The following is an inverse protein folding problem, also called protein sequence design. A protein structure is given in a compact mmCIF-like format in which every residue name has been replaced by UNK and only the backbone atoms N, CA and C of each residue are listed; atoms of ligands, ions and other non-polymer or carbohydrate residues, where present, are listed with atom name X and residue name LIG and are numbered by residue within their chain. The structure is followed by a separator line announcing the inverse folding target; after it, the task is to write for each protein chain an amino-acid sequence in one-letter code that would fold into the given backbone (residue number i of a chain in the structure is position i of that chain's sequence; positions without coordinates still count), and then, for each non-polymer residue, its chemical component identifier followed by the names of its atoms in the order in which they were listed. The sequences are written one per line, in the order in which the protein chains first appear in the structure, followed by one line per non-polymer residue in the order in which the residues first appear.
data_IF_916731731140
#
_entry.id   IF_916731731140
#
_cell.length_a   1.000
_cell.length_b   1.000
_cell.length_c   1.000
_cell.angle_alpha   90.00
_cell.angle_beta   90.00
_cell.angle_gamma   90.00
#
_symmetry.space_group_name_H-M   'P 1'
#
loop_
_entity.id
_entity.type
_entity.pdbx_description
1 polymer ?
#
# COMPACT_ATOMS: atom_id res chain seq x y z
N UNK A 1 -3.81 -29.73 23.38
CA UNK A 1 -2.76 -28.51 22.19
C UNK A 1 -3.08 -26.97 22.89
N UNK A 2 -2.55 -27.11 23.81
CA UNK A 2 -2.20 -25.14 23.85
C UNK A 2 -2.14 -24.76 22.70
N UNK A 3 -2.44 -23.39 23.00
CA UNK A 3 -2.20 -22.34 22.00
C UNK A 3 -0.95 -21.76 22.20
N UNK A 4 0.12 -22.42 21.16
CA UNK A 4 1.78 -20.84 21.65
C UNK A 4 0.94 -19.29 21.16
N UNK A 5 1.21 -18.81 22.70
CA UNK A 5 1.69 -17.53 22.07
C UNK A 5 2.22 -17.12 22.22
N UNK A 6 3.11 -17.13 21.02
CA UNK A 6 4.24 -16.29 20.53
C UNK A 6 4.51 -15.08 21.85
N UNK A 7 5.48 -14.15 22.27
CA UNK A 7 5.55 -13.16 22.96
C UNK A 7 5.06 -12.10 21.82
N UNK A 8 4.96 -11.30 22.13
CA UNK A 8 5.07 -10.17 21.40
C UNK A 8 6.11 -9.71 21.10
N UNK A 9 6.40 -9.79 19.40
CA UNK A 9 8.23 -9.09 19.36
C UNK A 9 8.17 -8.07 19.97
N UNK A 10 9.31 -8.11 21.13
CA UNK A 10 9.64 -6.99 21.60
C UNK A 10 11.16 -6.01 21.22
N UNK A 11 10.33 -4.62 21.31
CA UNK A 11 10.65 -3.87 20.56
C UNK A 11 10.20 -2.84 19.07
N UNK A 12 8.73 -3.50 19.13
CA UNK A 12 7.99 -2.68 17.57
C UNK A 12 6.92 -1.72 18.27
N UNK A 13 6.88 -0.43 17.36
CA UNK A 13 6.41 0.86 17.81
C UNK A 13 4.93 0.23 17.53
N UNK A 14 3.68 1.71 17.87
CA UNK A 14 2.06 1.64 17.52
C UNK A 14 2.66 1.98 16.20
N UNK A 15 2.09 1.04 15.10
CA UNK A 15 1.59 1.62 14.09
C UNK A 15 0.80 3.04 13.64
N UNK A 16 1.50 3.75 12.44
CA UNK A 16 0.61 4.90 11.92
C UNK A 16 -0.56 4.54 11.09
N UNK A 17 -1.70 4.42 11.39
CA UNK A 17 -2.91 4.70 10.64
C UNK A 17 -2.84 5.03 9.44
N UNK A 18 -3.28 4.74 8.38
CA UNK A 18 -2.93 4.76 6.73
C UNK A 18 -3.36 5.91 6.79
N UNK A 19 -4.52 6.70 7.21
CA UNK A 19 -5.17 7.92 7.42
C UNK A 19 -4.39 9.16 7.76
N UNK A 20 -3.65 8.56 8.96
CA UNK A 20 -2.47 9.56 9.53
C UNK A 20 -1.38 9.67 8.44
N UNK A 21 -1.10 8.64 7.90
CA UNK A 21 -0.08 8.60 6.89
C UNK A 21 -0.10 9.28 5.66
N UNK A 22 -1.42 9.37 5.09
CA UNK A 22 -2.03 10.17 4.35
C UNK A 22 -1.94 11.90 4.12
N UNK A 23 -2.59 12.02 5.51
CA UNK A 23 -2.15 13.80 6.14
C UNK A 23 -1.21 13.91 5.91
N UNK A 24 -0.08 13.16 6.33
CA UNK A 24 1.43 13.26 6.73
C UNK A 24 1.81 13.64 5.58
N UNK A 25 1.47 12.95 4.35
CA UNK A 25 1.49 13.40 2.82
C UNK A 25 1.04 14.58 2.52
N UNK A 26 -0.10 15.15 2.74
CA UNK A 26 -1.11 15.99 2.45
C UNK A 26 -0.29 17.25 2.56
N UNK A 27 0.13 17.11 4.38
CA UNK A 27 1.00 18.37 4.50
C UNK A 27 2.23 18.22 4.09
N UNK A 28 2.90 17.49 3.79
CA UNK A 28 4.09 18.08 3.09
C UNK A 28 4.11 18.12 1.43
N UNK A 29 3.05 17.91 0.78
CA UNK A 29 2.28 18.60 -0.33
C UNK A 29 2.05 19.99 -0.16
N UNK A 30 1.46 20.31 0.82
CA UNK A 30 1.00 22.13 1.10
C UNK A 30 2.42 22.88 1.30
N UNK A 31 3.37 21.88 2.53
CA UNK A 31 4.33 22.65 2.36
C UNK A 31 5.57 22.77 0.96
N UNK A 32 5.74 21.80 0.15
CA UNK A 32 6.68 21.64 -1.10
C UNK A 32 5.55 22.02 -2.29
N UNK A 33 5.66 22.98 -2.76
CA UNK A 33 4.60 23.20 -4.12
C UNK A 33 4.82 21.87 -4.99
N UNK A 34 6.36 21.68 -5.14
CA UNK A 34 6.99 20.53 -6.18
C UNK A 34 7.23 19.50 -5.30
N UNK A 35 7.32 18.29 -5.97
CA UNK A 35 7.33 17.02 -5.63
C UNK A 35 8.91 16.92 -5.72
N UNK A 36 10.34 15.73 -5.28
CA UNK A 36 9.71 14.77 -4.62
C UNK A 36 9.00 15.04 -3.56
N UNK A 37 7.85 14.59 -3.05
CA UNK A 37 7.26 14.31 -1.15
C UNK A 37 8.06 13.49 -0.55
N UNK A 38 8.07 13.44 0.62
CA UNK A 38 8.47 12.74 1.91
C UNK A 38 8.48 11.06 1.52
N UNK A 39 7.17 10.91 1.48
CA UNK A 39 6.91 9.16 1.28
C UNK A 39 6.45 8.38 -0.03
N UNK A 40 5.85 9.47 -0.91
CA UNK A 40 5.60 8.94 -2.15
C UNK A 40 6.37 9.54 -3.39
N UNK A 41 7.50 10.48 -2.92
CA UNK A 41 8.39 10.82 -4.14
C UNK A 41 7.66 11.66 -5.00
N UNK A 42 7.72 11.66 -6.70
CA UNK A 42 6.91 12.45 -7.36
C UNK A 42 5.26 11.71 -7.38
N UNK A 43 4.31 12.71 -7.72
CA UNK A 43 2.59 12.46 -7.51
C UNK A 43 2.73 11.34 -8.90
N UNK A 44 1.48 10.21 -8.38
CA UNK A 44 1.43 9.54 -9.51
C UNK A 44 0.56 8.76 -8.66
N UNK A 45 -0.75 8.87 -9.39
CA UNK A 45 -2.27 8.30 -8.66
C UNK A 45 -1.85 6.55 -8.88
N UNK A 46 -1.58 6.26 -9.80
CA UNK A 46 -1.28 4.60 -9.85
C UNK A 46 -0.77 3.75 -9.05
N UNK A 47 1.07 4.68 -8.79
CA UNK A 47 1.97 4.35 -7.63
C UNK A 47 0.96 3.93 -6.49
N UNK A 48 0.78 5.60 -6.15
CA UNK A 48 0.13 5.39 -5.23
C UNK A 48 -0.99 4.72 -4.48
N UNK A 49 -1.97 4.96 -5.24
CA UNK A 49 -2.89 3.30 -5.06
C UNK A 49 -2.69 2.12 -4.79
N UNK A 50 -1.35 1.63 -5.32
CA UNK A 50 -1.05 0.58 -5.02
C UNK A 50 -0.50 0.56 -3.51
N UNK A 51 0.43 2.09 -3.37
CA UNK A 51 1.02 1.91 -2.10
C UNK A 51 0.18 2.05 -0.91
N UNK A 52 -0.71 2.65 -0.93
CA UNK A 52 -1.99 2.20 -0.10
C UNK A 52 -2.45 1.23 0.09
N UNK A 53 -2.42 0.02 -1.16
CA UNK A 53 -2.85 -1.28 -0.70
C UNK A 53 -1.80 -2.04 -0.25
N UNK A 54 -0.37 -2.29 -0.23
CA UNK A 54 1.06 -2.53 0.30
C UNK A 54 0.91 -1.93 1.29
N UNK A 55 0.76 -0.90 1.65
CA UNK A 55 0.59 -0.68 3.44
C UNK A 55 -0.55 -0.90 4.00
N UNK A 56 -1.35 -1.09 3.95
CA UNK A 56 -2.80 -1.99 4.44
C UNK A 56 -2.57 -3.09 4.66
N UNK A 57 -1.65 -4.14 3.68
CA UNK A 57 -1.47 -5.49 3.40
C UNK A 57 -0.74 -5.64 4.83
N UNK A 58 0.50 -4.56 5.25
CA UNK A 58 1.11 -4.70 5.91
C UNK A 58 0.39 -4.92 7.17
N UNK A 59 -0.64 -3.59 7.19
CA UNK A 59 -0.93 -3.38 8.75
C UNK A 59 -2.02 -4.78 8.93
N UNK A 60 -2.38 -4.68 8.27
CA UNK A 60 -3.41 -6.12 8.33
C UNK A 60 -2.84 -7.90 8.79
N UNK A 61 -1.32 -7.88 8.08
CA UNK A 61 -0.29 -8.88 8.43
C UNK A 61 -0.09 -8.46 9.92
N UNK A 62 0.57 -7.40 9.97
CA UNK A 62 0.62 -7.01 11.83
C UNK A 62 -0.25 -7.41 12.62
N UNK A 63 -1.95 -7.26 11.88
CA UNK A 63 -2.83 -7.48 13.05
C UNK A 63 -2.93 -6.62 13.97
N UNK A 64 -2.75 -5.22 13.17
CA UNK A 64 -3.18 -3.79 13.24
C UNK A 64 -5.11 -3.53 13.23
N UNK A 65 -5.51 -2.91 14.58
CA UNK A 65 -6.89 -2.62 14.10
C UNK A 65 -7.13 -0.79 13.59
N UNK A 66 -7.44 -0.52 12.89
CA UNK A 66 -7.44 0.86 12.64
C UNK A 66 -8.43 1.61 12.65
N UNK A 67 -9.57 0.59 13.18
CA UNK A 67 -10.82 1.20 14.40
C UNK A 67 -12.14 1.75 13.40
N UNK A 68 -12.25 3.23 13.35
CA UNK A 68 -13.30 3.36 12.75
C UNK A 68 -12.32 3.95 11.00
N UNK A 69 -11.30 4.14 10.75
CA UNK A 69 -10.66 4.18 9.53
C UNK A 69 -10.98 3.46 8.57
N UNK A 70 -11.28 2.20 8.82
CA UNK A 70 -12.04 1.42 7.41
C UNK A 70 -12.91 1.66 7.04
N UNK A 71 -13.66 2.38 7.75
CA UNK A 71 -15.12 3.01 7.44
C UNK A 71 -14.91 4.60 5.86
N UNK A 72 -13.75 4.33 5.74
CA UNK A 72 -13.29 5.73 4.78
C UNK A 72 -13.51 5.03 3.31
N UNK A 73 -13.63 4.52 3.02
CA UNK A 73 -13.15 3.78 1.82
C UNK A 73 -15.56 3.94 1.57
N UNK A 74 -16.07 3.24 2.22
CA UNK A 74 -17.29 3.48 2.52
C UNK A 74 -18.38 4.41 2.36
N UNK A 75 -17.70 5.83 3.35
CA UNK A 75 -18.05 6.77 3.33
C UNK A 75 -17.94 7.82 2.10
N UNK A 76 -16.87 7.49 1.33
CA UNK A 76 -16.34 8.36 0.22
C UNK A 76 -16.93 7.78 -0.74
N UNK A 77 -17.75 6.29 -1.08
CA UNK A 77 -18.16 5.54 -2.01
C UNK A 77 -20.23 6.36 -1.90
N UNK A 78 -20.39 5.84 -0.30
CA UNK A 78 -21.69 5.39 -0.54
C UNK A 78 -22.46 6.87 0.59
N UNK A 79 -21.64 7.96 1.34
CA UNK A 79 -21.69 9.02 1.82
C UNK A 79 -21.86 10.19 0.65
N UNK A 80 -20.08 10.40 0.45
CA UNK A 80 -19.87 11.48 -0.76
C UNK A 80 -20.13 11.42 -2.12
N UNK A 81 -20.61 10.06 -2.48
CA UNK A 81 -20.70 9.60 -3.43
C UNK A 81 -19.29 10.11 -4.95
N UNK A 82 -18.55 9.82 -4.29
CA UNK A 82 -17.29 10.05 -4.71
C UNK A 82 -16.28 9.51 -5.33
N UNK A 83 -16.56 7.89 -5.13
CA UNK A 83 -16.07 6.68 -5.68
C UNK A 83 -16.64 6.32 -6.67
N UNK A 84 -15.29 6.42 -7.57
CA UNK A 84 -16.28 5.90 -9.08
C UNK A 84 -16.45 4.68 -9.13
N UNK A 85 -16.58 3.94 -9.98
CA UNK A 85 -16.97 2.34 -10.24
C UNK A 85 -15.69 1.65 -11.00
N UNK A 86 -14.86 2.91 -11.28
CA UNK A 86 -13.69 2.54 -11.92
C UNK A 86 -12.72 2.45 -11.50
N UNK A 87 -12.77 3.16 -9.96
CA UNK A 87 -11.56 3.53 -8.94
C UNK A 87 -11.71 5.19 -9.04
N UNK A 88 -10.87 5.44 -7.94
CA UNK A 88 -10.36 6.98 -7.52
C UNK A 88 -9.70 7.48 -8.69
N UNK A 89 -8.67 6.69 -8.74
CA UNK A 89 -7.46 6.85 -9.53
C UNK A 89 -7.31 7.43 -11.13
N UNK A 90 -8.34 6.70 -11.84
CA UNK A 90 -8.24 7.16 -13.39
C UNK A 90 -9.53 8.09 -13.02
N UNK A 91 -10.44 8.65 -12.49
CA UNK A 91 -11.60 9.31 -12.77
C UNK A 91 -11.11 10.15 -12.23
N UNK A 92 -10.24 10.79 -11.12
CA UNK A 92 -9.91 12.47 -10.25
C UNK A 92 -8.74 12.78 -11.47
N UNK A 93 -8.16 11.78 -11.87
CA UNK A 93 -6.99 12.18 -13.11
C UNK A 93 -7.70 12.49 -14.44
N UNK A 94 -8.98 11.87 -14.86
CA UNK A 94 -9.30 12.62 -16.09
C UNK A 94 -10.10 13.79 -15.76
N UNK A 95 -10.95 13.94 -14.23
CA UNK A 95 -11.28 15.18 -14.23
C UNK A 95 -9.75 16.62 -14.17
N UNK A 96 -9.11 16.04 -13.19
CA UNK A 96 -7.88 16.80 -13.86
C UNK A 96 -7.39 17.93 -15.07
N UNK A 97 -7.57 16.67 -16.16
CA UNK A 97 -6.87 16.99 -16.65
C UNK A 97 -5.44 16.10 -17.13
N UNK A 98 -5.66 15.13 -16.60
CA UNK A 98 -4.24 14.33 -16.24
C UNK A 98 -3.21 14.72 -15.34
N UNK A 99 -3.79 16.14 -14.57
CA UNK A 99 -2.71 16.67 -13.61
C UNK A 99 -2.72 15.10 -12.41
N UNK A 100 -1.71 14.73 -11.88
CA UNK A 100 -1.35 14.02 -11.28
C UNK A 100 -1.19 14.67 -10.11
N UNK A 101 -0.62 15.30 -9.64
CA UNK A 101 -0.57 16.50 -8.22
C UNK A 101 -2.04 16.54 -7.66
N UNK A 102 -3.17 17.27 -8.84
CA UNK A 102 -4.20 18.07 -8.66
C UNK A 102 -5.12 16.91 -8.50
N UNK A 103 -5.21 15.41 -9.03
CA UNK A 103 -6.10 14.11 -8.58
C UNK A 103 -5.51 13.33 -7.44
N UNK A 104 -4.28 13.90 -6.89
CA UNK A 104 -3.80 13.07 -6.05
C UNK A 104 -4.50 14.23 -4.72
N UNK A 105 -4.20 15.31 -4.72
CA UNK A 105 -4.88 16.42 -3.85
C UNK A 105 -6.01 16.44 -3.64
N UNK A 106 -7.07 15.86 -4.35
CA UNK A 106 -8.11 16.02 -4.73
C UNK A 106 -8.71 14.16 -3.62
N UNK A 107 -8.09 13.51 -3.70
CA UNK A 107 -7.79 12.36 -3.16
C UNK A 107 -7.58 12.27 -1.34
N UNK A 108 -6.86 13.09 -1.22
CA UNK A 108 -6.02 13.41 -0.12
C UNK A 108 -6.77 14.61 1.11
N UNK A 109 -7.45 15.38 -0.14
CA UNK A 109 -9.17 16.37 0.63
C UNK A 109 -9.98 15.97 1.49
N UNK A 110 -10.38 14.32 0.88
CA UNK A 110 -11.62 13.48 1.20
C UNK A 110 -11.14 12.95 2.83
N UNK A 111 -9.24 12.57 2.31
CA UNK A 111 -8.83 11.80 3.41
C UNK A 111 -9.26 13.35 5.02
N UNK A 112 -8.52 13.97 4.68
CA UNK A 112 -8.85 14.79 5.23
C UNK A 112 -9.99 15.58 6.11
N UNK A 113 -11.31 15.25 5.25
CA UNK A 113 -12.26 15.80 5.53
C UNK A 113 -13.08 14.36 6.06
N UNK A 114 -12.84 13.32 5.76
CA UNK A 114 -13.15 12.35 6.60
C UNK A 114 -12.51 12.48 8.51
N UNK A 115 -11.19 12.83 8.26
CA UNK A 115 -10.56 12.92 9.88
C UNK A 115 -11.33 13.95 10.67
N UNK A 116 -12.13 14.53 10.17
CA UNK A 116 -12.92 15.86 10.97
C UNK A 116 -13.81 15.02 11.37
N UNK A 117 -14.61 14.20 11.00
CA UNK A 117 -15.42 13.64 11.79
C UNK A 117 -15.39 12.87 12.98
N UNK A 118 -16.54 13.22 14.43
CA UNK A 118 -16.23 12.54 15.09
C UNK A 118 -17.04 10.81 15.27
N UNK A 119 -16.41 10.15 16.45
CA UNK A 119 -17.61 9.27 16.73
C UNK A 119 -18.75 9.80 16.32
N UNK A 120 -19.21 10.52 16.98
CA UNK A 120 -20.50 10.97 17.49
C UNK A 120 -21.37 10.81 15.61
N UNK A 121 -20.72 11.63 14.77
CA UNK A 121 -21.19 11.70 13.36
C UNK A 121 -20.76 10.42 12.24
N UNK A 122 -19.77 9.77 12.82
CA UNK A 122 -19.57 8.32 12.17
C UNK A 122 -20.63 7.36 12.99
N UNK A 123 -21.42 7.76 13.85
CA UNK A 123 -22.41 6.96 14.22
C UNK A 123 -23.75 7.21 13.76
N UNK A 124 -23.88 8.77 13.96
CA UNK A 124 -25.09 9.27 13.04
C UNK A 124 -25.36 9.09 11.14
N UNK A 125 -24.19 8.43 10.79
CA UNK A 125 -24.60 8.43 9.40
C UNK A 125 -25.37 6.81 9.08
N UNK A 126 -26.28 7.04 8.29
CA UNK A 126 -26.91 5.70 7.70
C UNK A 126 -26.02 5.08 6.98
N UNK A 127 -25.80 4.02 7.63
CA UNK A 127 -24.73 2.85 6.87
C UNK A 127 -25.77 2.72 6.12
N UNK A 128 -24.80 1.81 5.23
CA UNK A 128 -25.59 0.57 3.91
C UNK A 128 -25.68 -0.87 4.54
N UNK A 129 -24.32 -0.76 5.39
CA UNK A 129 -24.11 -2.19 5.83
C UNK A 129 -24.49 -1.97 7.21
N UNK A 130 -25.65 -2.83 8.16
CA UNK A 130 -25.72 -2.39 9.27
C UNK A 130 -24.36 -2.82 10.29
N UNK A 131 -23.59 -3.55 9.89
CA UNK A 131 -22.70 -4.44 10.60
C UNK A 131 -20.86 -3.11 10.53
N UNK A 132 -21.26 -2.03 9.57
CA UNK A 132 -20.51 -1.14 9.03
C UNK A 132 -20.28 -0.02 10.62
N UNK A 133 -21.87 0.11 11.52
CA UNK A 133 -22.22 0.79 12.46
C UNK A 133 -21.28 0.52 13.91
N UNK A 134 -20.80 -0.83 14.03
CA UNK A 134 -20.17 -1.52 14.57
C UNK A 134 -18.31 -0.55 14.90
N UNK A 135 -17.81 -0.14 13.39
CA UNK A 135 -16.82 0.35 13.60
C UNK A 135 -16.33 2.17 13.99
N UNK A 136 -18.01 2.37 13.61
CA UNK A 136 -18.29 3.75 13.66
C UNK A 136 -17.77 4.20 15.31
N UNK A 137 -17.74 3.38 16.28
CA UNK A 137 -17.54 3.80 17.24
C UNK A 137 -16.10 2.76 18.11
N UNK A 138 -15.68 2.64 17.38
CA UNK A 138 -14.39 0.85 17.54
C UNK A 138 -13.08 1.70 17.67
N UNK A 139 -12.69 1.70 19.07
CA UNK A 139 -10.89 2.14 19.11
C UNK A 139 -10.26 1.27 18.56
N UNK A 140 -8.92 1.74 18.02
CA UNK A 140 -8.24 1.78 17.29
C UNK A 140 -7.21 1.22 18.12
N UNK A 141 -6.77 -0.44 17.78
CA UNK A 141 -5.55 -1.09 17.90
C UNK A 141 -4.23 -1.09 17.56
N UNK A 142 -3.72 -0.07 17.67
CA UNK A 142 -2.50 0.49 16.65
C UNK A 142 -1.08 -0.71 17.33
N UNK A 143 -0.95 -1.40 18.57
CA UNK A 143 -0.02 -2.17 18.93
C UNK A 143 -0.16 -3.62 17.90
N UNK A 144 1.04 -3.64 16.82
CA UNK A 144 1.25 -5.26 15.97
C UNK A 144 1.26 -6.34 17.31
N UNK A 145 -0.06 -6.85 16.80
CA UNK A 145 -0.64 -8.78 17.48
C UNK A 145 -0.04 -9.49 16.91
N UNK A 146 0.84 -9.44 15.73
CA UNK A 146 1.65 -10.43 15.09
C UNK A 146 2.99 -9.66 14.61
N UNK A 147 3.75 -10.91 14.60
CA UNK A 147 5.13 -10.34 13.85
C UNK A 147 4.98 -10.27 13.13
N UNK A 148 6.16 -9.07 12.62
CA UNK A 148 6.39 -8.61 11.01
C UNK A 148 6.78 -9.77 10.06
N UNK A 149 6.16 -9.38 8.78
CA UNK A 149 6.31 -10.12 8.07
C UNK A 149 7.46 -9.72 6.82
N UNK A 150 8.54 -10.44 6.64
CA UNK A 150 9.49 -9.72 5.54
C UNK A 150 8.40 -9.40 4.32
N UNK A 151 9.41 -7.98 3.19
CA UNK A 151 8.88 -8.30 1.87
C UNK A 151 8.93 -9.26 1.07
N UNK A 152 9.93 -10.03 1.44
CA UNK A 152 10.56 -11.20 0.37
C UNK A 152 9.17 -12.51 0.57
N UNK A 153 8.63 -12.62 1.61
CA UNK A 153 7.98 -13.42 2.39
C UNK A 153 6.57 -12.88 1.37
N UNK A 154 6.41 -11.37 1.56
CA UNK A 154 4.91 -11.13 0.61
C UNK A 154 4.92 -10.84 -0.26
N UNK A 155 6.29 -11.34 -1.66
CA UNK A 155 6.18 -11.46 -2.47
C UNK A 155 6.37 -13.03 -3.08
N UNK A 156 7.07 -13.44 -2.28
CA UNK A 156 6.59 -15.46 -2.66
C UNK A 156 5.17 -15.96 -2.43
N UNK A 157 4.40 -15.08 -1.06
CA UNK A 157 3.14 -14.99 -1.17
C UNK A 157 2.05 -14.65 -2.00
N UNK A 158 2.49 -13.64 -2.34
CA UNK A 158 2.09 -13.10 -4.05
C UNK A 158 1.69 -14.43 -5.28
N UNK A 159 3.50 -14.71 -5.50
CA UNK A 159 3.85 -15.81 -6.23
C UNK A 159 2.99 -17.14 -6.07
N UNK A 160 2.83 -17.43 -5.37
CA UNK A 160 2.41 -18.39 -4.73
C UNK A 160 0.71 -18.36 -5.12
N UNK A 161 -0.07 -17.67 -5.31
CA UNK A 161 -1.45 -17.13 -5.12
C UNK A 161 -1.74 -17.07 -6.73
N UNK A 162 -1.29 -16.36 -7.33
CA UNK A 162 -1.28 -16.02 -8.73
C UNK A 162 -0.74 -17.52 -9.54
N UNK A 163 0.48 -18.35 -8.96
CA UNK A 163 0.84 -19.29 -9.61
C UNK A 163 1.25 -18.96 -11.15
N UNK A 164 0.89 -19.61 -12.31
CA UNK A 164 1.26 -19.53 -13.43
C UNK A 164 -0.09 -18.98 -14.58
N UNK A 165 -0.56 -18.34 -13.97
CA UNK A 165 -2.31 -18.04 -14.39
C UNK A 165 -1.82 -16.45 -14.78
N UNK A 166 -1.95 -16.66 -16.15
CA UNK A 166 -2.17 -14.70 -16.90
C UNK A 166 -3.18 -14.10 -15.83
N UNK A 167 -3.11 -12.81 -15.57
CA UNK A 167 -3.58 -12.22 -15.36
C UNK A 167 -4.59 -12.07 -14.04
N UNK A 168 -3.89 -12.98 -12.90
CA UNK A 168 -4.00 -13.01 -11.81
C UNK A 168 -3.13 -12.05 -11.09
N UNK A 169 -2.35 -11.41 -11.24
CA UNK A 169 -1.64 -10.17 -10.86
C UNK A 169 -2.73 -9.38 -10.50
N UNK A 170 -3.97 -8.84 -11.07
CA UNK A 170 -4.60 -8.20 -11.10
C UNK A 170 -5.82 -8.21 -10.35
N UNK A 171 -5.27 -9.44 -9.02
CA UNK A 171 -5.99 -9.46 -7.81
C UNK A 171 -5.96 -8.41 -6.24
N UNK A 172 -4.08 -8.07 -6.89
CA UNK A 172 -3.33 -7.91 -6.01
C UNK A 172 -3.16 -6.04 -6.35
N UNK A 173 -3.24 -5.80 -7.44
CA UNK A 173 -3.03 -4.59 -8.20
C UNK A 173 -3.65 -4.06 -9.03
N UNK A 174 -4.34 -4.03 -9.23
CA UNK A 174 -5.81 -3.86 -10.73
C UNK A 174 -5.20 -3.74 -11.96
N UNK A 175 -5.16 -2.98 -12.47
CA UNK A 175 -4.37 -2.95 -13.81
C UNK A 175 -3.31 -3.35 -13.96
N UNK A 176 -2.30 -4.06 -14.64
CA UNK A 176 -1.08 -4.93 -14.27
C UNK A 176 -0.39 -4.01 -14.65
N UNK A 177 0.67 -3.08 -14.19
CA UNK A 177 1.79 -2.41 -14.27
C UNK A 177 2.70 -2.28 -13.44
N UNK A 178 4.30 -2.13 -14.52
CA UNK A 178 5.13 -2.56 -12.90
C UNK A 178 5.16 -1.13 -11.91
N UNK A 179 4.63 0.03 -12.73
CA UNK A 179 4.16 1.21 -11.44
C UNK A 179 3.58 0.36 -10.33
N UNK A 180 2.62 -0.13 -10.28
CA UNK A 180 1.69 -0.61 -9.32
C UNK A 180 2.24 -1.51 -8.64
N UNK A 181 2.98 -2.29 -8.78
CA UNK A 181 3.62 -2.99 -8.35
C UNK A 181 4.90 -2.15 -7.18
N UNK A 182 5.80 -1.83 -8.15
CA UNK A 182 6.37 -0.75 -7.46
C UNK A 182 5.89 0.12 -6.23
N UNK A 183 4.46 0.49 -6.28
CA UNK A 183 3.92 1.37 -5.43
C UNK A 183 3.53 0.27 -4.11
N UNK A 184 3.09 -0.85 -4.38
CA UNK A 184 2.69 -2.04 -3.56
C UNK A 184 3.56 -2.54 -2.70
N UNK A 185 5.03 -2.93 -3.20
CA UNK A 185 6.33 -2.87 -2.54
C UNK A 185 6.69 -1.87 -1.61
N UNK A 186 6.62 -0.71 -2.14
CA UNK A 186 6.84 0.74 -1.26
C UNK A 186 5.97 1.14 0.06
N UNK A 187 4.69 0.79 -0.41
CA UNK A 187 3.88 0.63 0.77
C UNK A 187 4.26 0.00 1.96
N UNK A 188 4.68 -1.57 1.52
CA UNK A 188 4.13 -2.44 2.60
C UNK A 188 5.54 -2.49 2.97
N UNK A 189 6.69 -2.09 2.46
CA UNK A 189 8.16 -1.44 3.58
C UNK A 189 8.10 -0.24 4.25
N UNK A 190 7.33 0.82 3.67
CA UNK A 190 7.47 1.98 4.65
C UNK A 190 6.32 1.57 5.90
N UNK A 191 5.50 0.75 5.66
CA UNK A 191 4.62 0.58 7.22
C UNK A 191 5.58 -0.80 7.88
N UNK A 192 6.63 -1.14 7.26
CA UNK A 192 7.83 -2.38 8.22
C UNK A 192 8.29 -1.17 8.91
N UNK A 193 8.97 -0.20 8.27
CA UNK A 193 10.21 0.58 8.49
C UNK A 193 9.44 1.31 9.64
N UNK A 194 8.11 2.03 9.85
CA UNK A 194 7.48 3.03 10.65
C UNK A 194 7.19 2.23 12.03
N UNK A 195 7.00 1.14 12.39
CA UNK A 195 6.98 -0.01 13.07
C UNK A 195 8.36 -0.19 13.77
N UNK A 196 9.45 0.03 13.28
CA UNK A 196 10.64 -0.32 13.65
C UNK A 196 11.20 -1.71 12.88
N UNK A 197 10.09 -2.72 12.44
CA UNK A 197 10.64 -3.74 11.38
C UNK A 197 11.85 -3.48 11.02
N UNK A 198 12.86 -4.39 11.03
CA UNK A 198 13.86 -3.68 9.94
C UNK A 198 14.32 -4.87 8.75
N UNK A 199 13.65 -4.26 7.33
CA UNK A 199 13.37 -5.21 6.26
C UNK A 199 14.81 -5.76 5.58
N UNK A 200 15.88 -6.67 6.38
CA UNK A 200 17.37 -6.35 6.03
C UNK A 200 17.30 -7.65 4.59
N UNK A 201 16.35 -8.85 4.92
CA UNK A 201 16.14 -9.68 3.79
C UNK A 201 15.73 -8.79 2.39
N UNK A 202 14.96 -7.81 2.30
CA UNK A 202 14.63 -7.09 0.99
C UNK A 202 15.81 -6.60 0.60
N UNK A 203 16.40 -6.10 1.39
CA UNK A 203 17.79 -5.07 0.77
C UNK A 203 19.09 -5.84 0.59
N UNK A 204 18.83 -7.16 0.76
CA UNK A 204 19.79 -8.33 0.16
C UNK A 204 20.08 -8.14 -0.84
N UNK A 205 18.48 -8.89 -1.12
CA UNK A 205 18.03 -9.42 -2.43
C UNK A 205 18.10 -8.16 -3.44
N UNK A 206 17.79 -6.52 -2.85
CA UNK A 206 17.74 -5.62 -3.98
C UNK A 206 19.36 -5.24 -4.40
N UNK A 207 19.82 -5.72 -3.97
CA UNK A 207 21.91 -5.83 -3.47
C UNK A 207 22.12 -6.93 -4.55
N UNK A 208 21.67 -8.14 -4.71
CA UNK A 208 21.70 -9.05 -4.86
C UNK A 208 21.32 -9.06 -6.72
N UNK A 209 20.11 -8.36 -7.13
CA UNK A 209 19.59 -7.94 -8.20
C UNK A 209 20.54 -7.25 -8.92
N UNK A 210 21.29 -6.15 -8.04
CA UNK A 210 22.62 -5.40 -9.28
C UNK A 210 23.38 -6.29 -9.48
N UNK A 211 23.89 -6.71 -8.53
CA UNK A 211 25.58 -7.57 -8.52
C UNK A 211 25.30 -8.80 -9.38
N UNK A 212 23.81 -10.23 -9.44
CA UNK A 212 24.08 -10.85 -9.99
C UNK A 212 22.82 -11.01 -10.94
N UNK A 213 22.00 -9.73 -11.24
CA UNK A 213 20.85 -9.90 -12.42
C UNK A 213 21.34 -8.49 -13.13
N UNK A 214 21.95 -7.70 -13.05
CA UNK A 214 22.16 -6.61 -13.83
C UNK A 214 21.03 -5.55 -13.92
N UNK A 215 20.87 -5.37 -12.95
CA UNK A 215 19.99 -4.20 -12.32
C UNK A 215 21.15 -3.19 -12.11
N UNK A 216 20.89 -1.89 -13.25
CA UNK A 216 21.87 -1.00 -12.83
C UNK A 216 21.90 0.04 -11.71
N UNK A 217 23.34 -0.14 -11.06
CA UNK A 217 23.16 0.65 -9.89
C UNK A 217 22.63 2.01 -9.22
N UNK A 218 21.97 2.19 -8.63
CA UNK A 218 21.04 3.79 -8.42
C UNK A 218 19.86 3.49 -9.16
N UNK A 219 19.53 2.56 -9.93
CA UNK A 219 17.99 1.91 -10.46
C UNK A 219 17.44 0.84 -10.02
N UNK A 220 16.01 1.14 -9.77
CA UNK A 220 15.06 0.49 -9.76
C UNK A 220 15.09 -0.82 -10.33
N UNK A 221 13.91 -2.20 -10.19
CA UNK A 221 14.31 -3.10 -10.91
C UNK A 221 13.33 -3.02 -12.00
N UNK A 222 12.19 -2.04 -11.70
CA UNK A 222 11.22 -1.83 -13.09
C UNK A 222 11.60 -1.68 -14.16
N UNK A 223 12.07 -0.88 -14.68
CA UNK A 223 12.52 -0.13 -15.51
C UNK A 223 13.58 -1.50 -16.64
N UNK A 224 14.99 -1.82 -15.89
CA UNK A 224 15.11 -2.78 -16.81
C UNK A 224 14.46 -4.12 -16.89
N UNK A 225 13.75 -4.25 -16.15
CA UNK A 225 12.94 -5.84 -16.16
C UNK A 225 11.75 -5.37 -17.27
N UNK A 226 10.79 -4.38 -17.15
CA UNK A 226 9.84 -4.01 -18.03
C UNK A 226 10.65 -4.07 -19.99
N UNK A 227 12.19 -3.20 -19.74
CA UNK A 227 12.66 -3.36 -21.06
C UNK A 227 13.21 -4.61 -21.50
N UNK A 228 13.88 -5.47 -20.77
CA UNK A 228 14.02 -6.82 -20.74
C UNK A 228 13.05 -7.67 -21.71
N UNK A 229 11.80 -7.30 -20.53
CA UNK A 229 10.19 -7.98 -21.35
C UNK A 229 9.65 -7.33 -21.86
N UNK A 230 10.25 -6.18 -22.81
CA UNK A 230 9.96 -6.07 -24.48
C UNK A 230 8.39 -5.02 -23.91
N UNK A 231 8.59 -4.45 -22.62
CA UNK A 231 7.30 -3.52 -22.55
C UNK A 231 6.31 -4.30 -21.54
N UNK A 232 5.84 -5.63 -21.42
CA UNK A 232 5.17 -6.38 -21.00
C UNK A 232 5.48 -6.36 -19.61
N UNK A 233 4.37 -5.83 -19.07
CA UNK A 233 4.65 -5.47 -17.54
C UNK A 233 4.20 -6.83 -16.77
N UNK A 234 3.21 -7.98 -16.93
CA UNK A 234 3.39 -9.14 -16.32
C UNK A 234 4.71 -9.71 -16.31
N UNK A 235 4.98 -9.86 -17.36
CA UNK A 235 6.02 -10.79 -17.50
C UNK A 235 7.04 -9.80 -16.69
N UNK A 236 7.38 -8.59 -17.00
CA UNK A 236 8.46 -8.21 -16.04
C UNK A 236 8.09 -8.35 -14.16
N UNK A 237 6.65 -8.35 -13.83
CA UNK A 237 6.65 -8.43 -12.32
C UNK A 237 6.81 -10.20 -12.24
N UNK A 238 6.51 -10.48 -12.97
CA UNK A 238 6.31 -12.19 -12.89
C UNK A 238 8.22 -12.34 -13.04
N UNK A 239 8.89 -12.09 -13.41
CA UNK A 239 10.40 -11.81 -13.26
C UNK A 239 10.84 -11.73 -11.82
N UNK A 240 10.56 -10.61 -11.47
CA UNK A 240 10.86 -10.12 -9.92
C UNK A 240 10.66 -11.33 -9.25
N UNK A 241 9.20 -11.60 -9.35
CA UNK A 241 8.39 -12.81 -8.33
C UNK A 241 9.77 -13.98 -8.39
N UNK A 242 9.68 -14.56 -9.48
CA UNK A 242 11.21 -15.54 -10.44
C UNK A 242 12.06 -15.28 -9.58
N UNK A 243 12.61 -14.59 -9.49
CA UNK A 243 14.05 -13.96 -8.80
C UNK A 243 13.99 -13.76 -7.06
N UNK A 244 12.87 -13.16 -6.94
CA UNK A 244 12.47 -13.82 -5.31
C UNK A 244 12.90 -14.74 -4.83
N UNK A 245 12.19 -15.80 -5.61
CA UNK A 245 12.65 -16.93 -5.19
C UNK A 245 13.22 -17.53 -6.01
N UNK A 246 14.10 -17.20 -6.82
CA UNK A 246 16.18 -17.72 -6.81
C UNK A 246 16.78 -17.22 -5.59
N UNK A 247 16.50 -16.28 -5.31
CA UNK A 247 17.37 -15.51 -4.25
C UNK A 247 16.86 -16.61 -2.95
N UNK A 248 15.89 -16.69 -2.77
CA UNK A 248 15.64 -17.83 -1.56
C UNK A 248 16.24 -18.55 -1.47
N UNK A 249 16.10 -19.51 -2.94
CA UNK A 249 16.81 -20.97 -2.99
C UNK A 249 18.39 -20.89 -2.83
N UNK A 250 19.41 -19.46 -2.72
CA UNK A 250 20.68 -19.64 -2.62
C UNK A 250 20.83 -19.77 -1.53
#
# INVERSE_FOLDING_TARGET
MSPSTLPPATGLKPAVPMLELLLRVRQDMDTRPVGPYRYIGMPDVDWVNCFKGGYRECLDVLGVDEGSDVLFGVWLRDVRLAWPGEGWEPAYLRECGGDQTRALRKYLDYVAEFRTLSSEDLSAISWRIPEDVQFATRAPQLMPTRAPQPTLDFLMEIRREIGDTEGRLGMFIGPITVRRMEGLIAGYRLCLGLVGARDEEYVRFERWLQDEKGVPTGQEWAQPFLSACGGDHEQAIRRLLGFAAEFRAA
#
